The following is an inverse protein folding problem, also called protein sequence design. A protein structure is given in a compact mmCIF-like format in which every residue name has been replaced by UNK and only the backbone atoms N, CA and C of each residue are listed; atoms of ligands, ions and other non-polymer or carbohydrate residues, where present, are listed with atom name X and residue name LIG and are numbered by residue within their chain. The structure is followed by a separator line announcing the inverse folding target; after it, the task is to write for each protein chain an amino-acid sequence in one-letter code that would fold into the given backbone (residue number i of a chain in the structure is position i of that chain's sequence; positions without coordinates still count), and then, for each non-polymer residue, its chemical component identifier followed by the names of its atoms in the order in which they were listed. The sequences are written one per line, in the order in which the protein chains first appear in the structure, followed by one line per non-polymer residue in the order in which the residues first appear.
data_IF_696378709494
#
_entry.id   IF_696378709494
#
_cell.length_a   1.000
_cell.length_b   1.000
_cell.length_c   1.000
_cell.angle_alpha   90.00
_cell.angle_beta   90.00
_cell.angle_gamma   90.00
#
_symmetry.space_group_name_H-M   'P 1'
#
loop_
_entity.id
_entity.type
_entity.pdbx_description
1 polymer ?
#
# COMPACT_ATOMS: atom_id res chain seq x y z
N UNK A 1 -33.69 -25.01 18.42
CA UNK A 1 -32.70 -24.61 19.47
C UNK A 1 -31.84 -24.33 18.08
N UNK A 2 -31.86 -22.90 17.25
CA UNK A 2 -31.46 -23.05 15.59
C UNK A 2 -29.99 -22.43 16.26
N UNK A 3 -29.23 -23.02 16.20
CA UNK A 3 -27.60 -22.86 15.99
C UNK A 3 -27.20 -22.36 14.32
N UNK A 4 -27.54 -21.07 14.43
CA UNK A 4 -27.34 -20.13 13.06
C UNK A 4 -25.79 -20.39 13.18
N UNK A 5 -25.26 -21.13 12.47
CA UNK A 5 -23.76 -21.46 12.10
C UNK A 5 -23.85 -20.06 10.69
N UNK A 6 -23.11 -19.27 11.94
CA UNK A 6 -22.70 -17.74 11.18
C UNK A 6 -21.07 -18.44 10.49
N UNK A 7 -20.90 -18.72 9.44
CA UNK A 7 -20.00 -18.90 8.61
C UNK A 7 -18.82 -17.79 8.62
N UNK A 8 -17.79 -18.47 9.12
CA UNK A 8 -16.57 -17.39 9.12
C UNK A 8 -15.68 -17.05 7.56
N UNK A 9 -16.68 -16.89 6.81
CA UNK A 9 -16.08 -16.45 5.77
C UNK A 9 -16.57 -15.44 5.02
N UNK A 10 -16.80 -14.50 5.95
CA UNK A 10 -16.78 -12.74 5.78
C UNK A 10 -16.20 -12.03 6.72
N UNK A 11 -15.44 -12.82 6.89
CA UNK A 11 -13.44 -12.07 7.87
C UNK A 11 -13.81 -11.15 6.21
N UNK A 12 -13.95 -9.55 6.66
CA UNK A 12 -13.48 -8.31 5.38
C UNK A 12 -12.46 -8.16 6.16
N UNK A 13 -11.15 -9.27 5.36
CA UNK A 13 -10.02 -9.50 5.55
C UNK A 13 -8.94 -9.07 4.51
N UNK A 14 -9.55 -8.39 3.77
CA UNK A 14 -8.57 -8.01 2.26
C UNK A 14 -8.03 -6.53 2.47
N UNK A 15 -8.04 -5.76 4.02
CA UNK A 15 -7.45 -4.86 3.96
C UNK A 15 -5.99 -5.23 5.00
N UNK A 16 -4.79 -4.39 4.83
CA UNK A 16 -3.37 -4.21 5.16
C UNK A 16 -4.02 -3.89 5.96
N UNK A 17 -2.98 -4.77 7.26
CA UNK A 17 -2.97 -4.20 8.64
C UNK A 17 -2.06 -3.07 8.63
N UNK A 18 -2.40 -1.85 9.72
CA UNK A 18 -1.36 -0.64 10.13
C UNK A 18 0.14 -0.99 9.99
N UNK A 19 0.42 -2.31 10.61
CA UNK A 19 1.55 -2.78 10.64
C UNK A 19 2.31 -3.25 8.99
N UNK A 20 1.63 -4.00 8.67
CA UNK A 20 2.23 -4.01 7.00
C UNK A 20 2.28 -2.98 6.33
N UNK A 21 1.47 -1.67 6.60
CA UNK A 21 0.92 -0.59 5.49
C UNK A 21 1.93 0.19 5.91
N UNK A 22 2.96 -0.08 7.47
CA UNK A 22 4.11 0.93 7.57
C UNK A 22 5.00 0.24 7.18
N UNK A 23 5.15 -0.83 7.38
CA UNK A 23 6.27 -2.01 6.83
C UNK A 23 6.73 -1.58 5.25
N UNK A 24 5.53 -1.60 4.19
CA UNK A 24 5.58 -1.34 3.50
C UNK A 24 6.01 -0.13 2.89
N UNK A 25 5.51 1.37 2.89
CA UNK A 25 5.72 2.33 3.07
C UNK A 25 7.22 2.45 3.49
N UNK A 26 7.84 2.14 4.95
CA UNK A 26 9.05 1.96 4.95
C UNK A 26 10.01 1.28 3.84
N UNK A 27 9.59 0.06 3.44
CA UNK A 27 10.31 -0.39 2.61
C UNK A 27 10.60 -0.09 1.23
N UNK A 28 9.35 0.89 0.60
CA UNK A 28 9.33 1.93 -0.28
C UNK A 28 10.30 3.18 -0.28
N UNK A 29 10.57 3.65 0.74
CA UNK A 29 11.01 4.67 1.07
C UNK A 29 12.37 4.44 0.96
N UNK A 30 13.01 3.39 1.27
CA UNK A 30 14.35 2.27 1.28
C UNK A 30 14.57 2.12 -0.02
N UNK A 31 13.89 1.79 -1.00
CA UNK A 31 13.45 1.17 -2.12
C UNK A 31 14.06 2.67 -2.46
N UNK A 32 13.75 3.97 -2.67
CA UNK A 32 13.51 5.25 -3.47
C UNK A 32 14.97 6.13 -2.27
N UNK A 33 15.66 5.03 -2.12
CA UNK A 33 16.77 5.77 -1.65
C UNK A 33 16.96 7.25 -0.35
N UNK A 34 15.30 7.07 0.17
CA UNK A 34 14.90 7.94 1.13
C UNK A 34 15.69 7.72 2.83
N UNK A 35 17.05 8.02 3.24
CA UNK A 35 17.65 7.81 4.19
C UNK A 35 16.93 8.99 5.43
N UNK A 36 17.31 10.52 4.89
CA UNK A 36 16.80 11.51 5.45
C UNK A 36 15.34 11.53 5.79
N UNK A 37 14.89 12.04 7.24
CA UNK A 37 13.70 12.62 8.15
C UNK A 37 12.96 13.24 7.18
N UNK A 38 13.72 14.69 6.53
CA UNK A 38 12.93 15.61 5.96
C UNK A 38 12.30 15.28 4.38
N UNK A 39 13.49 14.03 3.91
CA UNK A 39 13.48 13.51 2.71
C UNK A 39 11.74 12.41 3.01
N UNK A 40 11.86 11.84 3.73
CA UNK A 40 10.61 10.92 3.97
C UNK A 40 9.65 11.40 3.91
N UNK A 41 9.36 13.23 4.85
CA UNK A 41 8.41 13.77 5.36
C UNK A 41 8.11 13.68 3.49
N UNK A 42 8.97 14.45 2.68
CA UNK A 42 8.31 14.65 1.33
C UNK A 42 7.74 13.98 0.76
N UNK A 43 8.62 12.90 0.77
CA UNK A 43 8.25 11.83 0.27
C UNK A 43 6.56 10.94 0.67
N UNK A 44 6.66 11.26 1.85
CA UNK A 44 5.79 10.42 2.39
C UNK A 44 4.22 11.50 1.31
N UNK A 45 4.36 13.37 1.57
CA UNK A 45 3.80 14.17 1.35
C UNK A 45 3.61 13.69 -0.17
N UNK A 46 4.50 13.13 -0.96
CA UNK A 46 3.87 13.25 -2.70
C UNK A 46 3.52 11.46 -2.72
N UNK A 47 3.95 10.53 -1.96
CA UNK A 47 3.45 9.30 -2.17
C UNK A 47 1.86 8.75 -1.16
N UNK A 48 1.51 9.61 -0.44
CA UNK A 48 0.65 8.92 0.35
C UNK A 48 -1.11 9.11 0.05
N UNK A 49 -1.11 10.51 -1.26
CA UNK A 49 -2.31 10.12 -1.94
C UNK A 49 -2.35 8.85 -2.84
N UNK A 50 -1.52 8.76 -3.75
CA UNK A 50 -1.29 7.20 -4.53
C UNK A 50 -1.29 5.90 -4.15
N UNK A 51 -0.54 6.21 -2.76
CA UNK A 51 -0.36 4.44 -1.75
C UNK A 51 -2.16 5.02 -1.33
N UNK A 52 -2.18 5.41 -0.70
CA UNK A 52 -3.76 5.37 -0.08
C UNK A 52 -4.32 4.90 -1.19
N UNK A 53 -4.54 5.26 -2.29
CA UNK A 53 -5.34 5.01 -3.77
C UNK A 53 -5.11 3.11 -3.85
N UNK A 54 -3.48 2.64 -4.10
CA UNK A 54 -3.36 1.47 -4.19
C UNK A 54 -3.35 0.69 -3.14
N UNK A 55 -3.92 1.52 -1.73
CA UNK A 55 -4.12 0.46 -0.53
C UNK A 55 -5.60 -0.02 -1.09
N UNK A 56 -6.42 0.51 -1.67
CA UNK A 56 -8.18 -0.39 -2.53
C UNK A 56 -7.54 -1.17 -3.28
N UNK A 57 -6.38 -1.05 -4.03
CA UNK A 57 -5.89 -1.85 -4.98
C UNK A 57 -6.29 -3.41 -4.24
N UNK A 58 -6.36 -4.66 -5.00
CA UNK A 58 -6.20 -5.90 -4.17
C UNK A 58 -4.93 -6.36 -4.71
N UNK A 59 -4.50 -5.98 -5.76
CA UNK A 59 -3.17 -6.57 -6.66
C UNK A 59 -2.17 -6.26 -5.85
N UNK A 60 -1.91 -4.58 -5.36
CA UNK A 60 -1.44 -3.95 -4.90
C UNK A 60 -1.18 -4.41 -3.12
N UNK A 61 -1.92 -5.01 -3.05
CA UNK A 61 -2.43 -5.32 -1.28
C UNK A 61 -1.54 -6.81 -1.11
N UNK A 62 -2.03 -7.81 -2.25
CA UNK A 62 -1.14 -9.00 -2.50
C UNK A 62 0.43 -8.42 -2.81
N UNK A 63 1.25 -8.05 -3.81
CA UNK A 63 2.53 -7.54 -3.90
C UNK A 63 2.80 -7.03 -2.38
N UNK A 64 2.77 -6.09 -1.70
CA UNK A 64 2.87 -5.62 -0.32
C UNK A 64 3.31 -6.91 0.55
N UNK A 65 1.61 -8.01 0.57
CA UNK A 65 2.26 -9.06 1.16
C UNK A 65 3.14 -9.96 1.01
N UNK A 66 3.41 -10.60 -0.23
CA UNK A 66 4.55 -11.13 -0.89
C UNK A 66 5.90 -10.44 -0.84
N UNK A 67 5.77 -9.48 -0.34
CA UNK A 67 7.00 -8.52 -0.20
C UNK A 67 7.58 -8.18 -1.63
N UNK A 68 6.83 -8.29 -2.58
CA UNK A 68 7.63 -7.69 -3.80
C UNK A 68 7.52 -5.92 -3.55
N UNK A 69 7.97 -5.57 -3.14
CA UNK A 69 8.39 -3.97 -3.20
C UNK A 69 8.71 -3.50 -4.25
N UNK A 70 9.74 -3.76 -4.90
CA UNK A 70 10.13 -3.27 -6.67
C UNK A 70 9.05 -3.10 -7.36
N UNK A 71 8.09 -4.27 -7.06
CA UNK A 71 7.13 -4.01 -8.23
C UNK A 71 6.06 -3.50 -7.74
N UNK A 72 5.48 -3.12 -6.05
CA UNK A 72 4.74 -2.12 -5.73
C UNK A 72 5.57 -0.93 -5.82
N UNK A 73 6.63 -0.59 -5.40
CA UNK A 73 7.03 0.63 -6.09
C UNK A 73 6.63 1.22 -7.58
N UNK A 74 6.98 0.05 -8.19
CA UNK A 74 6.78 0.53 -9.82
C UNK A 74 5.66 0.99 -10.06
N UNK A 75 4.38 0.39 -9.60
CA UNK A 75 2.71 0.46 -9.43
C UNK A 75 2.54 1.80 -8.76
N UNK A 76 3.96 2.41 -7.57
CA UNK A 76 3.23 3.75 -7.29
C UNK A 76 3.64 5.06 -8.01
N UNK A 77 4.98 4.48 -8.93
CA UNK A 77 5.53 5.77 -9.41
C UNK A 77 4.34 5.49 -11.19
N UNK A 78 4.45 4.55 -11.28
CA UNK A 78 3.21 4.59 -12.45
C UNK A 78 1.28 5.15 -12.24
N UNK A 79 1.18 4.82 -11.21
CA UNK A 79 -0.12 5.81 -10.77
C UNK A 79 0.00 6.89 -10.39
N UNK A 80 1.06 7.58 -10.51
CA UNK A 80 1.46 9.14 -9.80
C UNK A 80 1.61 9.73 -11.08
N UNK A 81 2.62 8.95 -12.05
CA UNK A 81 2.43 9.35 -13.73
C UNK A 81 0.87 9.53 -13.91
N UNK A 82 0.46 8.17 -14.28
CA UNK A 82 -1.07 8.53 -14.79
C UNK A 82 -1.89 9.52 -14.48
N UNK A 83 -1.66 9.67 -12.49
CA UNK A 83 -2.57 11.06 -11.87
C UNK A 83 -1.87 12.49 -12.78
N UNK A 84 -0.86 12.78 -12.79
CA UNK A 84 -0.24 13.74 -13.06
C UNK A 84 -0.17 14.24 -15.32
N UNK A 85 -0.65 12.97 -15.57
CA UNK A 85 -1.38 13.33 -17.05
C UNK A 85 -2.85 13.66 -16.76
N UNK A 86 -3.46 12.70 -16.18
CA UNK A 86 -5.04 13.19 -15.95
C UNK A 86 -5.21 14.51 -15.51
N UNK A 87 -4.56 15.51 -14.61
CA UNK A 87 -4.69 16.56 -14.04
C UNK A 87 -4.23 17.97 -15.50
#
# INVERSE_FOLDING_TARGET
MVERFIKPEERTGDSLSVQETNEAQLRLMELAGVADTPARAAWIAENSGAFRELLNDPDFRQLVRDGNFDEAKLRLDNFKAEEQKAA
#
